data_IF_664183108874
#
_entry.id   IF_664183108874
#
_cell.length_a   1.000
_cell.length_b   1.000
_cell.length_c   1.000
_cell.angle_alpha   90.00
_cell.angle_beta   90.00
_cell.angle_gamma   90.00
#
_symmetry.space_group_name_H-M   'P 1'
#
loop_
_entity.id
_entity.type
_entity.pdbx_description
1 polymer ?
#
# COMPACT_ATOMS: atom_id res chain seq x y z
N UNK A 1 -13.45 -13.47 -5.70
CA UNK A 1 -13.67 -12.11 -5.63
C UNK A 1 -13.16 -11.45 -4.39
N UNK A 2 -12.26 -10.72 -4.74
CA UNK A 2 -11.53 -10.24 -3.27
C UNK A 2 -11.85 -8.79 -3.04
N UNK A 3 -12.78 -8.28 -1.44
CA UNK A 3 -12.87 -6.88 -1.46
C UNK A 3 -11.76 -6.12 -1.60
N UNK A 4 -10.80 -6.32 -1.83
CA UNK A 4 -9.78 -5.18 -1.97
C UNK A 4 -9.99 -5.06 -3.65
N UNK A 5 -10.28 -5.34 -4.43
CA UNK A 5 -11.01 -5.63 -5.60
C UNK A 5 -11.23 -4.45 -6.19
N UNK A 6 -12.74 -4.81 -5.47
CA UNK A 6 -13.56 -3.89 -5.24
C UNK A 6 -13.36 -2.82 -4.96
N UNK A 7 -12.61 -2.59 -3.38
CA UNK A 7 -12.22 -1.19 -2.98
C UNK A 7 -11.50 -0.71 -3.56
N UNK A 8 -11.07 -0.90 -4.68
CA UNK A 8 -9.50 -0.98 -5.10
C UNK A 8 -10.63 -0.16 -6.96
N UNK A 9 -11.36 -0.72 -7.35
CA UNK A 9 -12.03 -0.53 -8.89
C UNK A 9 -12.68 0.97 -8.85
N UNK A 10 -13.14 1.49 -7.10
CA UNK A 10 -13.61 2.92 -7.15
C UNK A 10 -12.02 3.92 -7.66
N UNK A 11 -12.03 5.09 -7.43
CA UNK A 11 -11.51 6.43 -7.64
C UNK A 11 -10.44 6.14 -5.70
N UNK A 12 -10.06 5.34 -5.32
CA UNK A 12 -9.57 5.26 -3.96
C UNK A 12 -8.17 5.72 -4.50
N UNK A 13 -7.92 6.77 -3.38
CA UNK A 13 -6.67 7.16 -3.71
C UNK A 13 -5.72 6.29 -2.90
N UNK A 14 -4.28 5.57 -3.44
CA UNK A 14 -4.27 4.83 -3.07
C UNK A 14 -2.47 5.34 -2.05
N UNK A 15 -2.20 6.41 -2.47
CA UNK A 15 -1.46 7.76 -1.49
C UNK A 15 -1.72 7.70 -0.19
N UNK A 16 -3.11 7.41 0.42
CA UNK A 16 -3.48 7.78 1.75
C UNK A 16 -2.43 7.49 2.44
N UNK A 17 -2.33 8.56 3.32
CA UNK A 17 -1.21 7.97 4.58
C UNK A 17 -1.68 7.82 6.06
N UNK A 18 -1.77 6.59 6.55
CA UNK A 18 -2.09 6.72 8.21
C UNK A 18 -1.81 8.10 8.94
N UNK A 19 -2.02 8.04 10.10
CA UNK A 19 -1.57 8.70 11.21
C UNK A 19 0.62 9.03 11.25
N UNK A 20 0.65 7.49 11.05
CA UNK A 20 2.01 6.77 11.20
C UNK A 20 2.67 7.43 9.76
N UNK A 21 2.28 7.91 8.86
CA UNK A 21 2.47 7.87 7.62
C UNK A 21 2.62 7.03 6.79
N UNK A 22 1.84 5.49 7.41
CA UNK A 22 1.85 4.53 6.81
C UNK A 22 0.73 4.83 4.80
N UNK A 23 1.46 4.29 3.78
CA UNK A 23 0.17 3.79 2.82
C UNK A 23 -0.06 2.69 3.01
N UNK A 24 -1.31 2.52 2.44
CA UNK A 24 -1.58 1.04 1.86
C UNK A 24 -0.68 -0.41 1.58
N UNK A 25 0.03 0.44 0.62
CA UNK A 25 1.40 -0.70 0.17
C UNK A 25 2.08 -0.99 1.45
N UNK A 26 2.23 -0.50 3.03
CA UNK A 26 3.20 -1.11 3.80
C UNK A 26 2.57 -1.52 4.77
N UNK A 27 1.13 -1.35 4.68
CA UNK A 27 -0.04 -2.50 5.30
C UNK A 27 0.35 -4.12 4.76
N UNK A 28 0.02 -3.77 3.25
CA UNK A 28 0.25 -4.42 2.69
C UNK A 28 1.18 -5.66 2.61
N UNK A 29 2.44 -5.31 2.30
CA UNK A 29 4.16 -6.00 2.76
C UNK A 29 3.88 -6.54 4.05
N UNK A 30 3.57 -5.89 5.51
CA UNK A 30 3.96 -6.13 6.45
C UNK A 30 2.77 -7.15 6.69
N UNK A 31 1.86 -7.61 6.14
CA UNK A 31 0.59 -8.78 6.14
C UNK A 31 1.01 -9.40 5.25
N UNK A 32 1.95 -9.64 4.39
CA UNK A 32 2.45 -10.82 2.65
C UNK A 32 1.54 -11.05 2.17
N UNK A 33 0.41 -9.71 1.50
CA UNK A 33 -0.64 -9.43 0.96
C UNK A 33 0.14 -9.65 -0.52
N UNK A 34 0.52 -10.34 -1.12
CA UNK A 34 1.34 -10.53 -2.13
C UNK A 34 0.42 -10.22 -3.56
N UNK A 35 -1.20 -10.51 -3.52
CA UNK A 35 -2.03 -10.27 -4.65
C UNK A 35 -2.09 -8.49 -4.12
N UNK A 36 -2.46 -7.91 -3.28
CA UNK A 36 -2.70 -6.73 -2.91
C UNK A 36 -1.51 -5.90 -3.26
N UNK A 37 -0.23 -6.41 -2.90
CA UNK A 37 1.03 -5.71 -3.19
C UNK A 37 1.14 -5.51 -4.52
N UNK A 38 0.86 -6.87 -5.46
CA UNK A 38 0.78 -6.72 -6.98
C UNK A 38 -0.10 -5.80 -7.72
N UNK A 39 -1.41 -5.77 -6.95
CA UNK A 39 -2.69 -4.76 -7.45
C UNK A 39 -2.05 -3.33 -7.33
N UNK A 40 -1.31 -2.90 -5.66
CA UNK A 40 -0.93 -1.85 -5.84
C UNK A 40 0.17 -0.90 -6.86
N UNK A 41 1.08 -2.09 -6.90
CA UNK A 41 2.38 -1.86 -7.79
C UNK A 41 1.87 -1.29 -9.29
N UNK A 42 0.75 -2.38 -9.66
CA UNK A 42 0.47 -1.91 -11.17
C UNK A 42 -0.31 -0.84 -11.33
N UNK A 43 -1.21 -0.02 -10.33
CA UNK A 43 -1.90 0.78 -10.36
C UNK A 43 -1.03 1.90 -10.34
N UNK A 44 0.83 1.57 -9.48
CA UNK A 44 1.58 3.05 -9.95
C UNK A 44 1.68 3.66 -8.20
N UNK A 45 1.50 2.29 -7.35
CA UNK A 45 1.36 3.26 -6.54
C UNK A 45 3.13 3.71 -5.42
N UNK A 46 3.36 4.20 -5.11
CA UNK A 46 4.82 4.94 -4.61
C UNK A 46 5.34 4.34 -4.23
N UNK A 47 6.43 3.44 -4.29
CA UNK A 47 7.25 2.55 -3.57
C UNK A 47 7.99 3.29 -3.10
N UNK A 48 8.37 4.49 -3.16
CA UNK A 48 9.67 5.42 -1.86
C UNK A 48 8.93 5.97 -1.47
N UNK A 49 7.64 5.98 -0.71
CA UNK A 49 7.08 6.61 0.20
C UNK A 49 7.44 6.03 1.59
N UNK A 50 7.25 6.94 2.61
CA UNK A 50 8.55 7.11 3.74
C UNK A 50 7.13 7.26 4.66
N UNK A 51 7.21 6.12 5.65
CA UNK A 51 6.72 6.90 6.54
C UNK A 51 7.08 8.29 7.89
N UNK A 52 6.42 8.50 8.74
CA UNK A 52 6.61 9.60 9.57
C UNK A 52 8.27 9.08 10.11
N UNK A 53 8.42 7.76 10.70
CA UNK A 53 9.37 7.65 11.26
C UNK A 53 10.88 7.20 10.24
N UNK A 54 10.24 7.56 9.08
CA UNK A 54 11.16 7.62 7.71
C UNK A 54 11.38 6.43 7.11
N UNK A 55 10.65 4.99 7.56
CA UNK A 55 10.91 3.25 7.13
C UNK A 55 10.75 3.65 5.63
N UNK A 56 11.03 3.72 4.89
CA UNK A 56 10.56 2.41 3.18
C UNK A 56 10.14 1.83 3.41
N UNK A 57 9.27 1.62 2.25
CA UNK A 57 8.23 0.15 2.26
C UNK A 57 9.33 -1.03 2.56
N UNK A 58 10.75 -1.27 1.78
CA UNK A 58 11.10 -1.96 2.26
C UNK A 58 11.94 -2.79 3.54
N UNK A 59 11.75 -1.98 4.38
CA UNK A 59 11.91 -2.52 6.22
C UNK A 59 10.54 -3.18 6.02
N UNK A 60 9.82 -3.03 5.74
CA UNK A 60 8.31 -3.73 6.29
C UNK A 60 8.45 -5.06 5.24
N UNK A 61 9.34 -5.53 4.38
CA UNK A 61 9.29 -6.82 3.85
C UNK A 61 10.36 -7.90 4.59
#
# INVERSE_FOLDING_TARGET
ESIVRLLLDGSTDMEIRSQEGLMLLHCSIQNGYNIVISLLINRGADKTARTVSGQLILHFA
#
